data_IF_175086686140
#
_entry.id   IF_175086686140
#
_cell.length_a   1.000
_cell.length_b   1.000
_cell.length_c   1.000
_cell.angle_alpha   90.00
_cell.angle_beta   90.00
_cell.angle_gamma   90.00
#
_symmetry.space_group_name_H-M   'P 1'
#
loop_
_entity.id
_entity.type
_entity.pdbx_description
1 polymer ?
#
# COMPACT_ATOMS: atom_id res chain seq x y z
N UNK A 1 -1.59 2.17 48.94
CA UNK A 1 -2.47 1.37 48.75
C UNK A 1 -1.83 0.39 47.79
N UNK A 2 -1.29 -0.40 48.16
CA UNK A 2 -0.74 -1.17 47.32
C UNK A 2 -2.13 -2.22 46.09
N UNK A 3 -1.82 -2.27 44.90
CA UNK A 3 -2.65 -3.10 44.06
C UNK A 3 -2.37 -4.46 44.54
N UNK A 4 -3.47 -5.31 44.63
CA UNK A 4 -3.53 -6.63 44.68
C UNK A 4 -3.34 -6.97 43.42
N UNK A 5 -2.21 -8.07 43.68
CA UNK A 5 -1.52 -9.04 42.14
C UNK A 5 -2.19 -9.86 41.81
N UNK A 6 -3.45 -10.42 42.51
CA UNK A 6 -4.35 -10.97 42.38
C UNK A 6 -5.55 -10.41 41.17
N UNK A 7 -5.72 -9.17 41.32
CA UNK A 7 -6.90 -8.80 40.35
C UNK A 7 -7.11 -9.16 39.14
N UNK A 8 -7.59 -10.21 38.65
CA UNK A 8 -7.64 -10.79 36.75
C UNK A 8 -7.80 -9.67 36.10
N UNK A 9 -6.58 -9.53 35.15
CA UNK A 9 -7.02 -9.03 33.92
C UNK A 9 -7.91 -8.95 33.38
N UNK A 10 -8.93 -8.36 32.78
CA UNK A 10 -10.05 -9.09 31.95
C UNK A 10 -9.41 -9.19 30.48
N UNK A 11 -9.46 -10.60 29.94
CA UNK A 11 -8.85 -11.05 28.97
C UNK A 11 -9.65 -10.50 27.67
N UNK A 12 -9.34 -9.99 26.54
CA UNK A 12 -9.67 -9.48 25.57
C UNK A 12 -10.46 -10.33 25.07
N UNK A 13 -11.59 -9.74 24.29
CA UNK A 13 -12.77 -10.87 23.65
C UNK A 13 -12.18 -11.01 22.18
N UNK A 14 -11.63 -10.11 21.75
CA UNK A 14 -11.13 -10.60 20.56
C UNK A 14 -9.44 -10.64 20.43
N UNK A 15 -8.80 -12.20 20.12
CA UNK A 15 -7.19 -12.40 20.49
C UNK A 15 -6.48 -11.40 19.92
N UNK A 16 -5.29 -11.47 20.34
CA UNK A 16 -4.44 -10.06 19.91
C UNK A 16 -2.81 -11.10 20.48
N UNK A 17 -1.75 -10.71 19.89
CA UNK A 17 -0.48 -11.36 19.32
C UNK A 17 0.72 -10.04 19.88
N UNK A 18 1.36 -10.23 20.72
CA UNK A 18 2.28 -9.39 21.14
C UNK A 18 3.59 -9.95 20.42
N UNK A 19 4.15 -9.42 19.37
CA UNK A 19 5.19 -9.51 18.16
C UNK A 19 6.77 -8.95 18.20
N UNK A 20 7.52 -9.38 18.38
CA UNK A 20 8.95 -8.64 18.52
C UNK A 20 9.93 -9.25 17.22
N UNK A 21 11.11 -9.16 17.47
CA UNK A 21 11.38 -9.75 16.11
C UNK A 21 13.12 -9.10 16.54
N UNK A 22 14.14 -10.34 16.58
CA UNK A 22 15.48 -10.28 15.97
C UNK A 22 15.79 -10.34 14.84
N UNK A 23 16.91 -9.71 14.40
CA UNK A 23 17.03 -9.89 12.63
C UNK A 23 18.60 -9.55 12.25
N UNK A 24 19.55 -10.03 11.14
CA UNK A 24 20.60 -10.17 10.99
C UNK A 24 20.97 -8.41 10.52
N UNK A 25 20.09 -7.32 10.88
CA UNK A 25 20.21 -5.54 10.36
C UNK A 25 18.61 -5.45 10.30
N UNK A 26 18.84 -3.92 10.08
CA UNK A 26 17.16 -3.31 9.69
C UNK A 26 16.82 -3.15 8.50
N UNK A 27 17.72 -3.76 7.37
CA UNK A 27 16.76 -3.14 6.17
C UNK A 27 15.66 -4.44 5.42
N UNK A 28 14.94 -3.81 4.97
CA UNK A 28 13.95 -4.69 4.66
C UNK A 28 14.38 -5.47 3.13
N UNK A 29 13.67 -6.29 2.72
CA UNK A 29 14.25 -7.07 1.86
C UNK A 29 15.95 -7.75 1.29
N UNK A 30 16.73 -7.34 2.12
CA UNK A 30 18.07 -7.71 2.70
C UNK A 30 18.23 -8.42 3.59
N UNK A 31 18.15 -7.98 5.02
CA UNK A 31 18.16 -8.81 6.01
C UNK A 31 16.83 -9.60 6.67
N UNK A 32 17.48 -10.96 7.35
CA UNK A 32 16.65 -12.27 7.34
C UNK A 32 16.10 -11.57 9.29
N UNK A 33 15.16 -12.47 9.88
CA UNK A 33 14.75 -13.00 10.73
C UNK A 33 15.85 -13.92 11.40
N UNK A 34 16.37 -13.52 12.81
CA UNK A 34 16.98 -14.30 13.29
C UNK A 34 16.12 -15.28 14.74
N UNK A 35 15.38 -14.63 15.19
CA UNK A 35 13.99 -15.07 15.92
C UNK A 35 12.95 -14.37 16.20
N UNK A 36 12.19 -15.27 16.98
CA UNK A 36 10.99 -14.38 16.98
C UNK A 36 10.06 -14.62 18.03
N UNK A 37 9.56 -13.72 18.85
CA UNK A 37 8.80 -13.75 19.87
C UNK A 37 7.53 -13.59 19.78
N UNK A 38 6.33 -14.33 20.68
CA UNK A 38 4.94 -13.91 20.25
C UNK A 38 4.26 -14.29 21.58
N UNK A 39 3.69 -13.15 22.10
CA UNK A 39 3.12 -13.56 23.26
C UNK A 39 1.52 -13.31 23.25
N UNK A 40 0.40 -14.48 22.90
CA UNK A 40 -0.66 -14.37 22.30
C UNK A 40 -1.81 -14.74 23.76
N UNK A 41 -2.84 -13.44 23.52
CA UNK A 41 -3.74 -13.11 24.34
C UNK A 41 -4.99 -13.31 23.95
N UNK A 42 -5.94 -13.90 24.45
CA UNK A 42 -7.35 -14.25 24.23
C UNK A 42 -8.09 -15.04 25.07
N UNK A 43 -9.44 -15.27 25.22
CA UNK A 43 -10.58 -15.37 25.80
C UNK A 43 -10.11 -16.44 26.64
N UNK A 44 -9.43 -17.49 26.28
CA UNK A 44 -8.48 -18.73 27.14
C UNK A 44 -7.03 -18.65 27.52
N UNK A 45 -6.95 -17.56 27.84
CA UNK A 45 -5.42 -16.62 28.90
C UNK A 45 -4.30 -16.25 28.39
N UNK A 46 -3.23 -16.42 28.61
CA UNK A 46 -1.88 -15.87 27.86
C UNK A 46 -1.31 -17.00 27.59
N UNK A 47 -0.58 -17.54 26.29
CA UNK A 47 0.27 -18.14 25.68
C UNK A 47 1.28 -17.91 25.22
N UNK A 48 2.64 -18.27 25.31
CA UNK A 48 4.20 -18.00 24.55
C UNK A 48 4.00 -18.97 23.60
N UNK A 49 4.98 -18.06 22.40
CA UNK A 49 5.88 -19.18 21.54
C UNK A 49 7.32 -18.35 21.13
N UNK A 50 7.89 -18.93 21.17
CA UNK A 50 9.46 -17.93 20.86
C UNK A 50 10.10 -19.66 20.02
N UNK A 51 10.77 -18.60 18.85
CA UNK A 51 12.03 -19.76 18.22
C UNK A 51 13.01 -18.92 17.60
N UNK A 52 14.14 -19.60 17.74
CA UNK A 52 15.04 -19.15 17.04
C UNK A 52 14.98 -19.43 15.53
N UNK A 53 15.51 -18.63 14.15
CA UNK A 53 15.23 -18.93 13.08
C UNK A 53 16.51 -18.87 11.83
N UNK A 54 17.19 -19.77 11.63
CA UNK A 54 18.07 -20.16 10.73
C UNK A 54 17.76 -18.56 9.58
N UNK A 55 18.46 -18.04 9.32
CA UNK A 55 18.00 -16.72 8.58
C UNK A 55 18.87 -17.35 7.27
N UNK A 56 19.71 -18.22 7.25
CA UNK A 56 20.69 -18.85 5.61
C UNK A 56 21.43 -17.92 5.16
N UNK A 57 22.08 -17.21 6.59
CA UNK A 57 23.24 -16.17 6.06
C UNK A 57 24.20 -16.21 7.43
N UNK A 58 24.92 -15.49 7.21
CA UNK A 58 26.08 -15.16 8.27
C UNK A 58 25.15 -13.66 9.04
N UNK A 59 25.07 -13.82 10.52
CA UNK A 59 24.85 -12.56 11.35
C UNK A 59 26.14 -11.72 11.39
N UNK A 60 25.72 -10.33 11.22
CA UNK A 60 27.19 -9.40 11.64
C UNK A 60 27.62 -9.66 13.03
N UNK A 61 28.70 -9.47 12.89
CA UNK A 61 29.48 -9.49 14.24
C UNK A 61 28.62 -8.41 15.72
N UNK A 62 28.30 -7.10 14.92
CA UNK A 62 27.79 -6.27 15.79
C UNK A 62 26.19 -6.57 16.02
N UNK A 63 25.73 -7.03 15.39
CA UNK A 63 24.32 -7.41 15.70
C UNK A 63 24.01 -9.11 17.08
N UNK A 64 25.42 -9.80 16.12
CA UNK A 64 25.59 -10.91 17.72
C UNK A 64 26.08 -10.60 19.09
N UNK A 65 26.69 -9.29 19.16
CA UNK A 65 27.03 -8.29 20.19
C UNK A 65 26.15 -7.99 20.94
N UNK A 66 24.67 -7.21 20.19
CA UNK A 66 23.27 -6.51 20.39
C UNK A 66 22.34 -7.76 21.17
N UNK A 67 22.35 -8.60 20.30
CA UNK A 67 21.10 -9.55 20.57
C UNK A 67 21.88 -10.92 21.63
N UNK A 68 22.52 -10.93 21.78
CA UNK A 68 23.32 -12.30 21.89
C UNK A 68 23.47 -13.59 20.93
N UNK A 69 22.51 -13.59 19.91
CA UNK A 69 22.08 -14.90 18.92
C UNK A 69 23.26 -14.74 18.32
N UNK A 70 23.90 -15.97 17.63
CA UNK A 70 25.11 -16.35 16.97
C UNK A 70 25.20 -17.13 15.73
N UNK A 71 25.80 -17.28 15.16
CA UNK A 71 26.06 -17.97 13.86
C UNK A 71 25.49 -19.65 14.69
N UNK A 72 26.29 -20.12 15.33
CA UNK A 72 26.13 -21.46 16.15
C UNK A 72 24.99 -21.69 16.36
N UNK A 73 24.03 -20.59 17.02
CA UNK A 73 22.61 -21.15 17.69
C UNK A 73 21.90 -21.43 16.81
N UNK A 74 21.63 -20.15 15.76
CA UNK A 74 20.69 -20.51 14.07
C UNK A 74 20.85 -21.15 13.34
N UNK A 75 22.18 -22.22 13.19
CA UNK A 75 22.33 -23.25 12.30
C UNK A 75 21.68 -24.05 12.20
N UNK A 76 21.32 -24.95 13.08
CA UNK A 76 20.40 -25.81 13.18
C UNK A 76 18.87 -25.76 13.95
N UNK A 77 18.70 -23.91 13.62
CA UNK A 77 17.78 -23.91 13.93
C UNK A 77 16.59 -24.14 12.93
N UNK A 78 15.08 -23.88 12.86
CA UNK A 78 14.26 -24.09 11.85
C UNK A 78 14.37 -22.93 11.17
N UNK A 79 13.89 -22.77 9.56
CA UNK A 79 14.18 -21.68 8.59
C UNK A 79 12.75 -21.11 8.77
N UNK A 80 12.97 -19.74 8.28
CA UNK A 80 11.45 -19.30 8.43
C UNK A 80 10.10 -19.75 7.54
N UNK A 81 10.90 -21.00 6.58
CA UNK A 81 9.47 -21.37 5.49
C UNK A 81 8.86 -22.75 6.50
N UNK A 82 10.14 -23.27 6.94
CA UNK A 82 9.67 -24.28 8.04
C UNK A 82 8.48 -24.08 9.07
N UNK A 83 8.60 -22.26 9.42
CA UNK A 83 8.15 -21.91 10.82
C UNK A 83 6.30 -21.22 9.69
N UNK A 84 6.67 -20.93 8.64
CA UNK A 84 5.57 -20.02 8.11
C UNK A 84 3.91 -20.64 8.42
N UNK A 85 3.68 -21.43 8.10
CA UNK A 85 2.52 -22.04 8.16
C UNK A 85 1.72 -21.88 9.84
N UNK A 86 2.50 -22.36 10.24
CA UNK A 86 2.30 -22.20 12.06
C UNK A 86 2.49 -21.01 12.70
N UNK A 87 2.91 -20.00 12.14
CA UNK A 87 3.55 -18.54 12.69
C UNK A 87 2.13 -17.55 11.83
N UNK A 88 1.74 -18.17 10.89
CA UNK A 88 0.34 -17.60 10.14
C UNK A 88 -1.11 -17.98 10.82
N UNK A 89 -1.14 -19.41 11.59
CA UNK A 89 -2.43 -19.62 12.59
C UNK A 89 -2.02 -18.74 13.42
N UNK A 90 -1.13 -18.67 13.78
CA UNK A 90 -0.41 -18.02 15.24
C UNK A 90 -0.44 -16.39 15.18
N UNK A 91 -0.95 -15.74 14.42
CA UNK A 91 -1.43 -14.46 13.92
C UNK A 91 -2.49 -14.21 13.29
N UNK A 92 -3.20 -15.19 12.71
CA UNK A 92 -4.39 -15.37 11.58
C UNK A 92 -5.33 -14.07 12.77
N UNK A 93 -6.34 -13.47 12.24
CA UNK A 93 -7.55 -13.32 12.88
C UNK A 93 -7.24 -12.46 14.18
N UNK A 94 -5.80 -12.21 14.53
CA UNK A 94 -5.84 -11.59 15.72
C UNK A 94 -4.90 -10.08 15.47
N UNK A 95 -4.94 -9.22 16.25
CA UNK A 95 -5.04 -8.08 16.52
C UNK A 95 -3.13 -8.10 16.77
N UNK A 96 -2.21 -7.98 15.53
CA UNK A 96 -0.89 -7.61 15.73
C UNK A 96 -0.01 -6.46 16.14
N UNK A 97 0.23 -6.50 17.44
CA UNK A 97 0.65 -5.44 18.28
C UNK A 97 2.51 -5.60 18.12
N UNK A 98 3.13 -4.98 18.11
CA UNK A 98 4.21 -4.64 18.04
C UNK A 98 5.04 -3.12 18.41
N UNK A 99 6.10 -3.38 19.00
CA UNK A 99 6.90 -1.70 19.11
C UNK A 99 7.56 -1.37 17.95
N UNK A 100 7.29 0.31 17.48
CA UNK A 100 7.55 0.54 16.22
C UNK A 100 7.16 -0.39 15.04
N UNK A 101 6.18 -1.33 15.09
CA UNK A 101 5.46 -2.21 14.62
C UNK A 101 5.49 -1.97 13.13
N UNK A 102 6.03 -1.06 11.92
CA UNK A 102 6.60 -0.64 10.90
C UNK A 102 7.74 -1.73 10.46
N UNK A 103 8.63 -2.21 11.58
CA UNK A 103 9.95 -3.22 11.47
C UNK A 103 9.62 -4.43 11.44
N UNK A 104 8.59 -4.84 12.79
CA UNK A 104 8.12 -6.16 12.75
C UNK A 104 7.54 -6.75 11.95
N UNK A 105 6.82 -6.13 11.81
CA UNK A 105 5.58 -6.33 10.57
C UNK A 105 6.15 -6.29 8.72
N UNK A 106 7.19 -5.69 8.81
CA UNK A 106 7.64 -5.37 7.18
C UNK A 106 9.05 -6.51 7.03
N UNK A 107 9.28 -7.20 8.14
CA UNK A 107 9.84 -8.65 7.72
C UNK A 107 9.22 -9.68 7.67
N UNK A 108 8.43 -9.51 8.69
CA UNK A 108 7.59 -10.77 8.56
C UNK A 108 6.93 -10.82 7.05
N UNK A 109 6.25 -9.77 6.99
CA UNK A 109 5.55 -9.76 5.54
C UNK A 109 6.48 -10.01 4.44
N UNK A 110 7.88 -9.27 4.52
CA UNK A 110 8.97 -9.74 3.17
C UNK A 110 9.14 -11.54 3.26
N UNK A 111 9.37 -11.94 4.77
CA UNK A 111 9.55 -13.07 4.56
C UNK A 111 8.69 -14.19 4.55
N UNK A 112 7.09 -13.75 4.54
CA UNK A 112 5.81 -14.77 3.73
C UNK A 112 6.00 -14.65 2.83
N UNK A 113 6.15 -13.43 2.38
CA UNK A 113 6.19 -13.06 0.37
C UNK A 113 6.66 -14.08 0.07
N UNK A 114 8.25 -14.01 0.40
CA UNK A 114 9.07 -15.05 -0.16
C UNK A 114 8.53 -16.55 -0.05
N UNK A 115 7.40 -17.19 1.22
CA UNK A 115 6.97 -18.49 1.26
C UNK A 115 5.73 -18.35 0.22
N UNK A 116 5.33 -17.51 -0.46
CA UNK A 116 4.02 -17.46 -1.33
C UNK A 116 3.20 -17.16 -0.49
N UNK A 117 3.21 -17.02 0.87
CA UNK A 117 1.94 -16.85 2.04
C UNK A 117 1.64 -14.91 2.23
N UNK A 118 0.40 -14.93 2.04
CA UNK A 118 -0.14 -13.32 2.29
C UNK A 118 0.11 -13.34 3.88
N UNK A 119 0.70 -12.30 4.42
CA UNK A 119 0.49 -11.45 5.70
C UNK A 119 -0.01 -10.35 5.46
N UNK A 120 -1.13 -10.37 6.41
CA UNK A 120 -1.82 -8.49 6.22
C UNK A 120 -2.62 -8.72 7.71
N UNK A 121 -2.78 -8.71 8.77
CA UNK A 121 -2.92 -8.66 10.14
C UNK A 121 -3.31 -7.24 10.05
N UNK A 122 -4.51 -6.96 11.34
CA UNK A 122 -4.39 -5.54 11.61
C UNK A 122 -3.41 -5.23 12.89
N UNK A 123 -2.85 -4.14 12.51
CA UNK A 123 -1.72 -3.65 13.21
C UNK A 123 -1.65 -2.57 14.59
N UNK A 124 -1.35 -2.95 15.60
CA UNK A 124 -0.96 -1.71 16.30
C UNK A 124 0.17 -1.64 17.00
N UNK A 125 0.47 -0.12 16.79
CA UNK A 125 2.07 0.30 16.85
C UNK A 125 1.81 1.09 18.77
N UNK A 126 3.09 0.06 19.54
CA UNK A 126 2.93 0.59 20.86
C UNK A 126 3.51 1.76 20.82
N UNK A 127 4.26 2.51 19.93
CA UNK A 127 5.00 3.69 20.01
C UNK A 127 4.13 4.81 19.44
N UNK A 128 2.82 4.67 18.66
CA UNK A 128 2.01 5.24 18.26
C UNK A 128 1.03 5.76 19.41
N UNK A 129 0.69 4.43 20.26
CA UNK A 129 -0.34 4.02 21.08
C UNK A 129 0.23 5.19 22.32
N UNK A 130 1.78 4.70 22.74
CA UNK A 130 1.84 5.74 23.69
C UNK A 130 1.65 7.07 23.72
N UNK A 131 2.71 7.71 22.29
CA UNK A 131 2.68 8.97 22.09
C UNK A 131 0.85 9.69 22.01
N UNK A 132 -0.22 8.57 22.12
CA UNK A 132 -1.42 8.98 21.63
C UNK A 132 -1.79 9.00 23.39
N UNK A 133 -1.44 8.52 23.93
CA UNK A 133 -2.04 8.29 25.67
C UNK A 133 -0.79 9.70 26.65
N UNK A 134 0.42 9.75 25.72
CA UNK A 134 1.07 10.44 26.73
C UNK A 134 1.68 11.29 25.73
N UNK A 135 0.91 12.52 25.17
CA UNK A 135 1.68 13.69 24.45
C UNK A 135 2.54 14.05 25.05
N UNK A 136 2.37 14.39 26.28
CA UNK A 136 3.84 15.28 26.83
C UNK A 136 5.05 14.74 27.10
N UNK A 137 4.83 13.42 26.47
CA UNK A 137 6.64 12.88 26.72
C UNK A 137 6.94 12.99 25.33
N UNK A 138 8.11 13.01 25.55
CA UNK A 138 9.22 13.19 24.66
C UNK A 138 10.12 11.89 23.89
N UNK A 139 9.66 10.80 25.08
CA UNK A 139 10.48 9.83 24.64
C UNK A 139 9.46 8.50 24.51
N UNK A 140 9.28 7.33 23.48
CA UNK A 140 8.44 6.38 23.99
C UNK A 140 9.03 4.95 22.84
N UNK A 141 10.24 5.14 23.01
CA UNK A 141 11.41 3.86 22.81
C UNK A 141 11.01 2.83 23.83
N UNK A 142 11.75 1.58 23.90
CA UNK A 142 11.11 0.29 24.75
C UNK A 142 11.75 0.82 26.15
N UNK A 143 12.71 0.73 26.23
CA UNK A 143 13.44 1.38 27.06
C UNK A 143 12.71 2.87 28.35
N UNK A 144 12.35 3.76 27.60
CA UNK A 144 11.53 4.43 27.80
C UNK A 144 10.12 4.46 29.28
N UNK A 145 9.31 2.82 27.98
CA UNK A 145 8.51 2.65 28.56
C UNK A 145 8.91 1.97 29.58
N UNK A 146 9.69 1.02 29.76
CA UNK A 146 9.95 0.16 30.69
C UNK A 146 10.59 1.25 32.40
N UNK A 147 11.15 2.21 31.97
CA UNK A 147 11.66 2.99 33.28
C UNK A 147 10.44 3.65 33.44
N UNK A 148 9.60 4.57 32.67
CA UNK A 148 8.10 5.22 33.07
C UNK A 148 7.21 4.65 33.56
N UNK A 149 7.09 3.07 33.47
CA UNK A 149 6.05 2.67 33.48
C UNK A 149 6.17 1.19 34.87
N UNK A 150 7.55 0.84 34.94
CA UNK A 150 8.18 0.16 35.76
C UNK A 150 7.98 -1.16 35.57
N UNK A 151 7.84 -1.28 34.06
CA UNK A 151 7.88 -2.95 33.49
C UNK A 151 8.90 -3.57 33.98
N UNK A 152 9.09 -4.69 33.93
CA UNK A 152 10.13 -5.63 34.82
C UNK A 152 10.58 -6.42 33.66
N UNK A 153 12.03 -6.60 33.06
CA UNK A 153 12.04 -6.96 31.81
C UNK A 153 13.01 -8.48 32.24
N UNK A 154 12.85 -9.51 31.57
CA UNK A 154 13.21 -11.02 31.86
C UNK A 154 14.98 -11.13 31.64
N UNK A 155 15.09 -10.49 29.63
CA UNK A 155 15.91 -10.72 29.28
C UNK A 155 15.80 -9.47 28.41
N UNK A 156 16.20 -8.62 28.58
CA UNK A 156 16.61 -7.16 26.47
C UNK A 156 16.87 -7.72 26.06
N UNK A 157 16.43 -7.45 24.66
CA UNK A 157 17.21 -7.79 23.24
C UNK A 157 17.11 -9.13 23.32
N UNK A 158 15.69 -10.01 23.91
CA UNK A 158 15.39 -10.78 23.27
C UNK A 158 14.05 -10.95 22.95
N UNK A 159 13.49 -12.08 21.81
CA UNK A 159 12.55 -11.28 21.17
C UNK A 159 11.05 -11.78 22.03
N UNK A 160 10.92 -12.57 22.84
CA UNK A 160 9.95 -13.26 23.87
C UNK A 160 9.89 -12.44 24.93
N UNK A 161 11.41 -11.84 25.56
CA UNK A 161 11.05 -11.02 26.60
C UNK A 161 10.32 -9.56 25.99
N UNK A 162 11.28 -8.80 25.25
CA UNK A 162 10.48 -7.94 24.40
C UNK A 162 9.37 -7.94 23.87
N UNK A 163 8.60 -8.84 23.66
CA UNK A 163 7.06 -9.15 23.38
C UNK A 163 6.43 -8.71 24.79
N UNK A 164 7.09 -9.72 26.13
CA UNK A 164 6.20 -9.93 26.97
C UNK A 164 6.53 -8.63 27.47
N UNK A 165 7.47 -7.31 27.70
CA UNK A 165 7.19 -6.06 27.91
C UNK A 165 5.87 -5.38 27.17
N UNK A 166 5.38 -5.94 26.25
CA UNK A 166 4.16 -5.16 25.10
C UNK A 166 3.04 -5.45 26.02
N UNK A 167 2.87 -6.55 26.88
CA UNK A 167 2.08 -7.26 27.20
C UNK A 167 2.05 -6.64 28.54
N UNK A 168 2.78 -6.24 28.89
CA UNK A 168 3.22 -5.94 30.60
C UNK A 168 2.48 -4.15 30.32
N UNK A 169 3.23 -3.54 29.02
CA UNK A 169 2.50 -2.22 29.09
C UNK A 169 1.46 -2.38 29.06
N UNK A 170 0.53 -3.08 27.88
CA UNK A 170 -0.94 -3.58 27.71
C UNK A 170 -1.68 -3.01 29.08
N UNK A 171 -1.37 -4.07 29.69
CA UNK A 171 -1.88 -4.14 30.99
C UNK A 171 -1.51 -2.83 31.85
N UNK A 172 -0.55 -2.49 31.65
CA UNK A 172 -0.66 -1.22 32.92
C UNK A 172 -1.72 0.34 32.07
N UNK A 173 -1.94 0.20 30.92
CA UNK A 173 -2.50 0.97 29.95
C UNK A 173 -4.08 0.90 30.60
N UNK A 174 -4.16 -0.28 30.48
CA UNK A 174 -6.04 -0.97 30.73
C UNK A 174 -5.81 -0.53 32.53
N UNK A 175 -4.92 -0.45 32.95
CA UNK A 175 -5.46 -0.44 34.67
C UNK A 175 -4.92 1.54 34.75
N UNK A 176 -4.39 1.95 34.46
CA UNK A 176 -4.21 3.33 34.31
C UNK A 176 -5.36 4.47 33.51
N UNK A 177 -6.27 3.90 32.91
CA UNK A 177 -6.93 4.32 31.70
C UNK A 177 -8.20 3.86 31.72
N UNK A 178 -9.04 4.73 31.79
CA UNK A 178 -10.78 4.55 31.60
C UNK A 178 -10.85 3.87 30.51
N UNK A 179 -11.92 2.47 30.57
CA UNK A 179 -12.05 1.98 29.16
C UNK A 179 -12.21 2.64 28.19
N UNK A 180 -13.47 3.15 28.41
CA UNK A 180 -13.70 4.52 26.92
C UNK A 180 -12.50 5.23 27.02
N UNK A 181 -12.00 6.04 27.35
CA UNK A 181 -10.36 6.70 26.80
C UNK A 181 -9.60 6.09 26.19
N UNK A 182 -8.96 5.00 26.68
CA UNK A 182 -8.39 3.80 25.97
C UNK A 182 -8.50 3.57 24.84
N UNK A 183 -9.92 3.05 24.68
CA UNK A 183 -10.44 2.47 23.48
C UNK A 183 -10.54 3.77 22.20
N UNK A 184 -10.60 4.46 22.53
CA UNK A 184 -10.68 5.78 21.67
C UNK A 184 -9.01 6.14 21.02
N UNK A 185 -8.21 5.56 22.04
CA UNK A 185 -6.53 6.18 21.59
C UNK A 185 -6.64 4.52 20.58
N UNK A 186 -6.89 4.03 21.60
CA UNK A 186 -6.49 2.17 20.30
C UNK A 186 -7.30 2.49 18.94
N UNK A 187 -8.93 2.72 18.81
CA UNK A 187 -9.09 3.24 17.19
C UNK A 187 -8.79 3.95 16.69
N UNK A 188 -8.19 4.76 17.20
CA UNK A 188 -7.31 6.22 16.31
C UNK A 188 -6.34 5.60 16.12
N UNK A 189 -5.05 4.63 16.84
CA UNK A 189 -3.54 4.16 16.55
C UNK A 189 -3.87 2.86 15.42
N UNK A 190 -4.93 2.03 15.82
CA UNK A 190 -4.87 0.72 15.12
C UNK A 190 -5.13 0.79 13.49
N UNK A 191 -4.11 0.11 12.80
CA UNK A 191 -4.37 0.08 11.43
C UNK A 191 -5.01 -0.88 10.70
N UNK A 192 -6.48 -0.50 11.32
CA UNK A 192 -7.15 -1.83 10.96
C UNK A 192 -6.95 -1.83 9.33
N UNK A 193 -6.08 -3.00 9.22
CA UNK A 193 -6.65 -3.97 7.54
C UNK A 193 -8.02 -3.84 7.17
N UNK A 194 -8.42 -2.77 6.78
CA UNK A 194 -10.08 -2.88 6.38
C UNK A 194 -10.30 -3.54 4.83
N UNK A 195 -10.34 -4.56 4.85
CA UNK A 195 -11.02 -4.65 3.06
C UNK A 195 -11.84 -3.86 2.98
N UNK A 196 -11.44 -3.22 2.00
CA UNK A 196 -12.19 -2.14 1.39
C UNK A 196 -12.00 -3.28 0.07
N UNK A 197 -13.11 -3.90 -0.24
CA UNK A 197 -12.66 -5.37 -0.65
C UNK A 197 -11.68 -5.75 -1.95
N UNK A 198 -11.02 -6.85 -1.03
CA UNK A 198 -10.12 -6.96 -2.45
C UNK A 198 -8.65 -6.13 -2.42
N UNK A 199 -8.65 -5.36 -1.80
CA UNK A 199 -7.68 -3.87 -2.28
C UNK A 199 -6.57 -3.51 -1.46
N UNK A 200 -5.73 -4.77 -1.45
CA UNK A 200 -5.11 -5.08 -0.40
C UNK A 200 -3.18 -4.09 -0.43
N UNK A 201 -2.13 -4.39 0.42
CA UNK A 201 -1.27 -3.68 -0.13
C UNK A 201 -0.04 -4.34 -1.32
N UNK A 202 -0.73 -5.90 -1.69
CA UNK A 202 0.41 -6.67 -2.87
C UNK A 202 -0.77 -6.65 -4.00
N UNK A 203 -2.00 -5.46 -3.64
CA UNK A 203 -2.33 -4.88 -5.35
C UNK A 203 -2.17 -3.36 -5.41
N UNK A 204 -1.75 -2.87 -4.48
CA UNK A 204 -0.72 -1.64 -4.68
C UNK A 204 0.78 -2.05 -5.09
N UNK A 205 1.15 -3.26 -4.60
CA UNK A 205 2.36 -3.18 -5.28
C UNK A 205 2.20 -4.01 -6.82
N UNK A 206 1.63 -3.89 -6.99
CA UNK A 206 1.10 -4.70 -8.88
C UNK A 206 0.86 -3.63 -9.93
N UNK A 207 1.00 -2.01 -9.17
CA UNK A 207 0.80 -1.26 -9.90
C UNK A 207 2.04 -0.54 -10.53
N UNK A 208 1.90 -0.30 -11.77
CA UNK A 208 3.62 0.03 -12.27
C UNK A 208 3.58 1.28 -11.18
N UNK A 209 5.09 1.65 -10.98
CA UNK A 209 6.07 2.43 -10.55
C UNK A 209 6.13 3.68 -11.22
N UNK A 210 5.35 4.09 -12.61
CA UNK A 210 5.75 4.93 -13.54
C UNK A 210 4.43 5.54 -13.22
N UNK A 211 4.46 6.46 -14.72
CA UNK A 211 3.08 7.41 -14.88
C UNK A 211 1.62 6.50 -15.69
N UNK A 212 0.81 7.28 -15.11
CA UNK A 212 -0.68 6.21 -15.34
C UNK A 212 -2.24 7.02 -15.26
N UNK A 213 -3.16 6.03 -14.95
CA UNK A 213 -4.46 6.62 -14.56
C UNK A 213 -4.96 5.68 -14.18
N UNK A 214 -6.08 5.73 -13.05
CA UNK A 214 -6.51 4.92 -11.89
C UNK A 214 -7.79 4.95 -11.95
N UNK A 215 -8.74 3.92 -11.66
CA UNK A 215 -10.08 4.58 -11.25
C UNK A 215 -10.38 3.80 -9.64
N UNK A 216 -11.14 4.18 -9.04
CA UNK A 216 -12.06 3.89 -7.79
C UNK A 216 -13.53 3.01 -7.97
N UNK A 217 -13.23 2.53 -7.69
CA UNK A 217 -14.54 1.47 -7.56
C UNK A 217 -15.66 1.75 -6.47
N UNK A 218 -16.81 1.47 -6.32
CA UNK A 218 -17.49 1.08 -5.12
C UNK A 218 -18.18 0.18 -5.01
N UNK A 219 -19.37 -0.21 -3.93
CA UNK A 219 -20.23 -1.31 -4.54
C UNK A 219 -20.88 -1.12 -5.38
N UNK A 220 -21.01 -2.47 -5.86
CA UNK A 220 -22.04 -2.55 -7.25
C UNK A 220 -21.16 -2.10 -9.11
N UNK A 221 -19.93 -2.19 -8.54
CA UNK A 221 -18.90 -1.56 -9.60
C UNK A 221 -19.85 0.12 -9.94
N UNK A 222 -19.66 0.80 -9.17
CA UNK A 222 -20.01 1.88 -8.91
C UNK A 222 -18.73 2.59 -9.55
N UNK A 223 -18.78 3.77 -10.26
CA UNK A 223 -17.36 4.61 -10.51
C UNK A 223 -17.44 5.72 -9.71
N UNK A 224 -16.52 5.73 -8.64
CA UNK A 224 -16.17 6.70 -7.59
C UNK A 224 -15.36 7.71 -8.01
N UNK A 225 -14.04 7.05 -8.27
CA UNK A 225 -13.31 8.51 -8.53
C UNK A 225 -12.37 8.01 -9.69
N UNK A 226 -11.89 8.98 -10.86
CA UNK A 226 -10.39 8.61 -11.87
C UNK A 226 -9.56 9.94 -11.30
N UNK A 227 -8.32 9.58 -11.23
CA UNK A 227 -6.95 10.35 -10.71
C UNK A 227 -5.86 10.01 -12.23
N UNK A 228 -5.12 10.36 -12.18
CA UNK A 228 -3.81 10.23 -12.69
C UNK A 228 -2.71 10.35 -11.97
N UNK A 229 -1.48 9.90 -12.23
CA UNK A 229 -0.16 10.76 -11.63
C UNK A 229 1.20 10.02 -12.51
N UNK A 230 2.42 10.84 -12.04
CA UNK A 230 3.43 10.24 -12.43
C UNK A 230 4.28 9.54 -11.77
N UNK A 231 3.81 9.15 -10.79
CA UNK A 231 4.17 8.01 -9.57
C UNK A 231 2.88 7.21 -9.35
N UNK A 232 2.57 6.48 -9.75
CA UNK A 232 1.32 6.23 -9.85
C UNK A 232 0.98 5.14 -8.79
N UNK A 233 1.84 4.00 -8.55
CA UNK A 233 1.49 3.42 -7.38
C UNK A 233 1.71 4.49 -5.79
N UNK A 234 2.54 5.50 -5.80
CA UNK A 234 2.60 6.37 -4.58
C UNK A 234 1.66 6.94 -4.56
N UNK A 235 0.65 7.46 -5.53
CA UNK A 235 -0.45 8.30 -5.63
C UNK A 235 -1.73 7.20 -4.66
N UNK A 236 -1.83 6.02 -5.57
CA UNK A 236 -3.20 5.09 -5.27
C UNK A 236 -2.55 5.05 -4.01
N UNK A 237 -1.24 4.63 -3.42
CA UNK A 237 -1.18 4.23 -1.84
C UNK A 237 -1.31 5.31 -1.00
N UNK A 238 -1.53 6.38 -1.15
CA UNK A 238 -1.72 7.73 -0.52
C UNK A 238 -3.38 7.75 -0.40
N UNK A 239 -3.86 7.65 -1.20
CA UNK A 239 -5.52 7.91 -0.94
C UNK A 239 -5.68 6.71 -0.08
N UNK A 240 -5.19 5.12 -0.67
CA UNK A 240 -5.89 3.93 0.56
C UNK A 240 -4.90 4.17 2.21
N UNK A 241 -4.17 4.09 1.65
CA UNK A 241 -2.81 3.74 3.05
C UNK A 241 -1.70 5.27 3.43
N UNK A 242 -1.89 5.46 4.72
CA UNK A 242 -1.02 6.53 4.83
C UNK A 242 -1.54 7.50 6.38
N UNK A 243 -0.65 7.47 7.21
CA UNK A 243 -0.54 8.69 8.47
C UNK A 243 -1.56 9.86 8.28
N UNK A 244 -1.10 10.23 7.36
CA UNK A 244 -1.71 11.92 7.11
C UNK A 244 -2.97 11.85 5.63
N UNK A 245 -3.64 11.49 5.90
CA UNK A 245 -4.99 11.62 4.75
C UNK A 245 -5.83 12.74 5.08
N UNK A 246 -6.18 13.44 3.77
CA UNK A 246 -7.41 14.54 3.70
C UNK A 246 -9.13 13.98 4.24
N UNK A 247 -9.59 14.66 5.14
CA UNK A 247 -10.92 14.21 5.02
C UNK A 247 -11.61 13.95 4.04
N UNK A 248 -11.65 14.39 2.34
CA UNK A 248 -11.51 14.03 1.25
C UNK A 248 -11.25 12.23 1.32
N UNK A 249 -9.56 12.27 1.53
CA UNK A 249 -9.29 10.42 1.13
C UNK A 249 -9.80 9.45 1.66
N UNK A 250 -9.74 10.17 2.85
CA UNK A 250 -10.80 8.94 4.16
C UNK A 250 -12.14 8.54 3.67
N UNK A 251 -12.78 9.49 3.16
CA UNK A 251 -14.14 9.75 3.08
C UNK A 251 -13.87 8.82 1.61
N UNK A 252 -13.27 8.64 0.80
CA UNK A 252 -12.97 7.78 -0.22
C UNK A 252 -12.12 6.33 -0.18
N UNK A 253 -11.25 6.12 0.78
CA UNK A 253 -11.12 5.06 0.95
C UNK A 253 -12.05 4.51 1.65
N UNK A 254 -12.88 4.46 2.52
CA UNK A 254 -14.40 3.72 3.05
C UNK A 254 -15.14 3.55 1.90
N UNK A 255 -15.10 4.02 0.73
CA UNK A 255 -16.22 3.23 -0.50
C UNK A 255 -15.62 2.61 -1.24
N UNK A 256 -14.42 2.87 -1.23
CA UNK A 256 -13.81 2.02 -2.23
C UNK A 256 -13.68 0.11 -2.34
N UNK A 257 -13.98 -0.31 -3.45
CA UNK A 257 -14.34 -1.64 -3.57
C UNK A 257 -12.96 -2.21 -4.39
N UNK A 258 -12.99 -1.89 -5.46
CA UNK A 258 -12.66 -1.87 -6.68
C UNK A 258 -11.28 -1.04 -7.16
N UNK A 259 -10.31 -1.33 -7.56
CA UNK A 259 -9.15 -0.59 -8.42
C UNK A 259 -8.44 -0.95 -10.19
N UNK A 260 -9.01 -0.41 -10.60
CA UNK A 260 -8.43 -0.30 -11.83
C UNK A 260 -7.04 0.58 -12.59
N UNK A 261 -6.20 0.35 -13.08
CA UNK A 261 -5.38 1.12 -13.88
C UNK A 261 -4.78 0.86 -14.66
N UNK A 262 -3.96 1.85 -15.65
CA UNK A 262 -3.32 1.61 -16.70
C UNK A 262 -2.04 2.82 -17.15
N UNK A 263 -0.88 2.06 -17.45
CA UNK A 263 0.40 2.64 -17.47
C UNK A 263 0.01 3.52 -18.75
N UNK A 264 0.49 4.56 -18.80
CA UNK A 264 0.62 5.50 -19.96
C UNK A 264 1.73 5.47 -20.46
N UNK A 265 3.01 5.44 -20.09
CA UNK A 265 4.23 5.73 -20.44
C UNK A 265 4.90 6.73 -20.10
N UNK A 266 3.59 8.30 -20.13
CA UNK A 266 4.04 9.58 -19.91
C UNK A 266 2.80 10.40 -19.52
N UNK A 267 2.82 11.82 -19.27
CA UNK A 267 1.99 12.37 -18.77
C UNK A 267 0.87 12.81 -19.62
N UNK A 268 1.32 12.82 -21.32
CA UNK A 268 0.54 12.96 -22.17
C UNK A 268 -0.95 11.93 -22.04
N UNK A 269 -0.26 10.81 -21.93
CA UNK A 269 -0.94 9.60 -22.24
C UNK A 269 -1.63 10.05 -20.66
N UNK A 270 -1.75 10.30 -19.73
CA UNK A 270 -2.20 10.05 -18.37
C UNK A 270 -3.11 11.18 -18.37
N UNK A 271 -3.40 12.25 -19.34
CA UNK A 271 -4.26 13.26 -19.60
C UNK A 271 -4.93 12.87 -20.01
N UNK A 272 -4.75 12.40 -20.92
CA UNK A 272 -5.70 11.82 -21.83
C UNK A 272 -6.82 10.79 -21.76
N UNK A 273 -5.87 9.75 -20.87
CA UNK A 273 -6.98 8.53 -20.24
C UNK A 273 -7.68 8.83 -19.01
N UNK A 274 -7.12 9.74 -17.94
CA UNK A 274 -8.37 10.78 -17.29
C UNK A 274 -9.37 11.55 -17.96
N UNK A 275 -8.84 12.21 -18.99
CA UNK A 275 -10.34 12.51 -19.57
C UNK A 275 -11.32 11.49 -20.26
N UNK A 276 -10.74 10.63 -20.74
CA UNK A 276 -11.39 9.33 -21.67
C UNK A 276 -12.43 8.79 -20.31
N UNK A 277 -11.94 8.47 -19.17
CA UNK A 277 -12.09 7.54 -18.04
C UNK A 277 -13.51 8.76 -17.76
N UNK A 278 -13.30 9.49 -17.49
CA UNK A 278 -14.28 10.59 -16.75
C UNK A 278 -15.20 11.19 -17.66
N UNK A 279 -14.84 10.91 -18.98
CA UNK A 279 -16.13 11.30 -19.71
C UNK A 279 -17.04 9.92 -20.06
N UNK A 280 -16.28 8.73 -20.15
CA UNK A 280 -17.42 7.34 -20.19
C UNK A 280 -18.11 7.14 -18.82
N UNK A 281 -17.08 7.20 -17.58
CA UNK A 281 -17.48 6.77 -16.25
C UNK A 281 -18.47 7.88 -15.33
N UNK A 282 -18.05 8.97 -15.89
CA UNK A 282 -18.44 9.76 -14.92
C UNK A 282 -18.81 9.91 -13.33
N UNK A 283 -17.70 9.42 -12.93
CA UNK A 283 -17.35 8.77 -11.41
C UNK A 283 -18.06 10.24 -10.79
N UNK A 284 -18.32 10.24 -9.32
CA UNK A 284 -19.18 10.72 -8.66
C UNK A 284 -18.54 11.71 -7.58
N UNK A 285 -17.24 11.29 -7.63
CA UNK A 285 -16.33 12.62 -6.85
C UNK A 285 -15.20 13.32 -7.68
N UNK A 286 -15.17 13.04 -8.91
CA UNK A 286 -14.56 13.96 -10.00
C UNK A 286 -15.55 15.46 -10.05
N UNK A 287 -14.77 16.08 -10.00
CA UNK A 287 -15.34 17.53 -10.41
C UNK A 287 -15.99 18.02 -11.74
N UNK A 288 -16.90 17.92 -12.38
CA UNK A 288 -17.30 18.25 -13.53
C UNK A 288 -16.69 19.08 -14.39
N UNK A 289 -16.10 18.70 -15.59
CA UNK A 289 -15.20 19.47 -16.12
C UNK A 289 -16.22 20.95 -16.38
N UNK A 290 -15.43 21.98 -16.20
CA UNK A 290 -16.18 23.25 -16.45
C UNK A 290 -16.16 23.75 -17.46
N UNK A 291 -17.21 23.66 -18.14
CA UNK A 291 -17.88 24.09 -19.30
C UNK A 291 -17.78 26.43 -19.12
N UNK A 292 -16.24 26.06 -19.27
CA UNK A 292 -15.88 27.85 -19.67
C UNK A 292 -16.73 27.73 -20.72
N UNK A 293 -17.17 28.78 -21.30
CA UNK A 293 -18.01 29.47 -22.79
C UNK A 293 -16.79 29.12 -23.88
N UNK A 294 -16.53 28.50 -24.35
CA UNK A 294 -15.55 28.15 -25.51
C UNK A 294 -16.34 29.27 -26.61
N UNK A 295 -15.59 30.07 -27.02
CA UNK A 295 -15.53 30.16 -28.27
C UNK A 295 -15.46 28.95 -29.25
N UNK A 296 -16.40 29.16 -30.60
CA UNK A 296 -16.20 28.23 -31.28
C UNK A 296 -15.05 27.38 -31.61
N UNK A 297 -14.70 26.85 -31.04
CA UNK A 297 -13.48 25.81 -30.84
C UNK A 297 -13.61 23.95 -31.63
N UNK A 298 -15.17 23.67 -31.18
CA UNK A 298 -15.72 22.89 -32.20
C UNK A 298 -15.58 22.35 -33.46
N UNK A 299 -14.76 23.37 -33.60
CA UNK A 299 -14.97 23.37 -35.58
C UNK A 299 -12.86 23.32 -35.59
N UNK A 300 -12.17 23.24 -35.09
CA UNK A 300 -10.76 23.59 -35.02
C UNK A 300 -10.30 22.35 -35.71
N UNK A 301 -9.60 22.70 -36.95
CA UNK A 301 -9.09 22.07 -37.99
C UNK A 301 -8.10 20.69 -37.72
N UNK A 302 -8.48 19.35 -38.16
CA UNK A 302 -7.54 19.01 -37.69
C UNK A 302 -6.49 18.52 -38.65
N UNK A 303 -5.00 19.07 -38.25
CA UNK A 303 -4.05 19.01 -39.18
C UNK A 303 -3.45 18.11 -39.88
N UNK A 304 -3.52 16.96 -39.17
CA UNK A 304 -3.43 15.66 -40.42
C UNK A 304 -3.89 15.02 -41.36
N UNK A 305 -3.57 14.18 -42.42
CA UNK A 305 -4.62 13.32 -43.32
C UNK A 305 -5.35 12.36 -42.64
N UNK A 306 -4.83 12.04 -41.39
CA UNK A 306 -5.38 10.97 -40.63
C UNK A 306 -5.23 10.92 -39.03
N UNK A 307 -5.34 9.38 -38.46
CA UNK A 307 -5.08 9.51 -36.93
C UNK A 307 -3.10 9.98 -37.10
N UNK A 308 -3.10 9.71 -35.60
CA UNK A 308 -1.88 9.99 -35.18
C UNK A 308 -1.65 9.08 -33.87
N UNK A 309 -0.33 8.48 -33.63
CA UNK A 309 0.08 7.71 -32.43
C UNK A 309 1.34 8.93 -31.99
N UNK A 310 0.97 9.31 -31.28
CA UNK A 310 2.47 9.61 -29.77
C UNK A 310 2.95 8.82 -29.01
N UNK A 311 4.25 8.63 -29.21
CA UNK A 311 4.99 7.99 -28.37
C UNK A 311 4.96 8.28 -26.96
N UNK A 312 5.16 7.68 -25.71
CA UNK A 312 5.63 8.17 -24.53
C UNK A 312 6.72 6.53 -24.19
N UNK A 313 7.25 6.79 -23.30
CA UNK A 313 8.27 6.20 -22.75
C UNK A 313 8.75 6.74 -21.37
N UNK A 314 8.79 5.26 -20.74
CA UNK A 314 8.54 5.90 -18.88
C UNK A 314 10.07 5.46 -18.69
N UNK A 315 10.70 6.25 -18.11
CA UNK A 315 12.12 6.55 -18.04
C UNK A 315 12.52 5.28 -16.78
N UNK A 316 11.85 4.97 -15.75
CA UNK A 316 11.99 4.21 -14.83
C UNK A 316 11.92 2.95 -15.79
N UNK A 317 10.59 2.04 -15.91
CA UNK A 317 10.22 0.97 -16.62
C UNK A 317 10.59 0.86 -17.87
N UNK A 318 11.11 1.64 -18.50
CA UNK A 318 11.46 1.69 -19.74
C UNK A 318 10.13 1.18 -20.66
N UNK A 319 9.10 1.01 -20.20
CA UNK A 319 8.10 1.05 -20.94
C UNK A 319 7.49 2.00 -22.17
N UNK A 320 7.10 1.41 -22.97
CA UNK A 320 6.37 2.39 -24.34
C UNK A 320 5.23 2.08 -24.43
N UNK A 321 4.70 3.56 -24.28
CA UNK A 321 2.87 3.54 -25.07
C UNK A 321 2.78 4.63 -26.34
N UNK A 322 1.78 3.69 -27.29
CA UNK A 322 1.80 4.70 -28.40
C UNK A 322 0.11 5.25 -28.43
N UNK A 323 -0.38 6.56 -28.10
CA UNK A 323 -1.81 7.05 -27.76
C UNK A 323 -1.95 7.40 -28.97
N UNK A 324 -3.31 6.62 -29.32
CA UNK A 324 -3.64 6.99 -30.97
C UNK A 324 -4.61 8.03 -30.70
N UNK A 325 -4.59 9.14 -31.83
CA UNK A 325 -5.41 10.28 -31.86
C UNK A 325 -6.16 10.70 -33.43
N UNK A 326 -7.57 10.72 -33.67
CA UNK A 326 -7.95 11.03 -34.47
C UNK A 326 -8.94 11.81 -34.29
N UNK A 327 -8.91 13.17 -35.14
CA UNK A 327 -9.78 14.05 -35.35
C UNK A 327 -10.03 14.76 -33.86
N UNK A 328 -9.05 15.05 -33.07
CA UNK A 328 -9.22 15.78 -31.47
C UNK A 328 -10.19 14.54 -30.76
N UNK A 329 -10.39 13.43 -30.86
CA UNK A 329 -10.72 12.30 -30.14
C UNK A 329 -9.17 11.03 -30.01
N UNK A 330 -9.54 11.00 -28.57
CA UNK A 330 -8.13 10.38 -27.86
C UNK A 330 -9.01 8.80 -27.97
N UNK A 331 -8.20 7.90 -29.07
CA UNK A 331 -9.06 6.83 -29.72
C UNK A 331 -7.95 5.16 -28.65
N UNK A 332 -6.99 5.73 -27.87
CA UNK A 332 -6.64 4.54 -26.54
C UNK A 332 -5.05 4.70 -26.77
N UNK A 333 -4.47 3.82 -25.44
CA UNK A 333 -3.42 3.46 -26.03
C UNK A 333 -3.03 1.92 -26.26
N UNK A 334 -1.82 1.55 -27.71
CA UNK A 334 -1.49 0.58 -27.70
C UNK A 334 0.40 0.28 -27.05
N UNK A 335 0.06 -0.97 -26.38
CA UNK A 335 1.71 -1.37 -26.25
C UNK A 335 2.71 -1.87 -27.27
N UNK A 336 2.21 -1.51 -28.41
CA UNK A 336 2.96 -1.48 -30.12
C UNK A 336 2.45 -0.89 -31.05
N UNK A 337 3.18 0.11 -32.04
CA UNK A 337 3.32 0.71 -33.18
C UNK A 337 2.01 -0.17 -33.99
N UNK A 338 2.36 -1.05 -34.23
CA UNK A 338 1.19 -2.48 -34.98
C UNK A 338 -0.07 -2.17 -34.47
N UNK A 339 0.18 -2.13 -33.02
CA UNK A 339 -1.52 -2.27 -32.33
C UNK A 339 -2.51 -1.29 -32.54
N UNK A 340 -1.67 0.19 -32.80
CA UNK A 340 -1.76 1.62 -32.90
C UNK A 340 -3.55 1.54 -34.22
N UNK A 341 -2.66 0.78 -35.25
CA UNK A 341 -3.18 0.93 -36.16
C UNK A 341 -5.25 0.11 -35.96
N UNK A 342 -4.87 -0.61 -35.09
CA UNK A 342 -6.24 -1.79 -35.07
C UNK A 342 -7.55 -0.65 -34.18
N UNK A 343 -6.78 0.34 -33.16
CA UNK A 343 -7.52 0.90 -32.59
C UNK A 343 -7.99 2.05 -33.45
N UNK A 344 -7.47 2.91 -34.52
CA UNK A 344 -8.09 3.80 -36.02
C UNK A 344 -9.14 2.83 -36.38
N UNK A 345 -8.89 1.19 -37.03
CA UNK A 345 -10.20 0.83 -37.51
C UNK A 345 -11.16 0.60 -36.93
N UNK A 346 -11.50 0.07 -35.67
CA UNK A 346 -12.24 -0.21 -34.90
C UNK A 346 -13.19 1.62 -34.42
N UNK A 347 -12.41 2.40 -34.48
CA UNK A 347 -13.08 3.36 -34.50
C UNK A 347 -14.40 4.07 -35.50
N UNK A 348 -15.57 4.23 -35.39
CA UNK A 348 -16.44 4.22 -36.37
C UNK A 348 -16.51 6.00 -35.81
N UNK A 349 -16.44 6.75 -36.49
CA UNK A 349 -16.34 8.46 -36.84
C UNK A 349 -15.99 9.34 -35.53
N UNK A 350 -14.96 9.05 -35.22
CA UNK A 350 -14.22 9.98 -34.17
C UNK A 350 -14.98 11.37 -33.59
N UNK A 351 -15.72 11.29 -32.80
CA UNK A 351 -16.38 13.23 -32.45
C UNK A 351 -15.44 13.63 -31.65
N UNK A 352 -14.87 15.11 -32.10
CA UNK A 352 -14.27 15.57 -31.49
C UNK A 352 -14.33 16.05 -29.65
N UNK A 353 -13.17 15.93 -29.03
CA UNK A 353 -13.30 16.02 -27.41
C UNK A 353 -12.69 17.07 -27.86
N UNK A 354 -13.26 17.99 -26.70
CA UNK A 354 -12.98 19.28 -26.73
C UNK A 354 -11.45 19.17 -24.81
N UNK A 355 -11.13 18.01 -24.30
CA UNK A 355 -10.41 17.86 -23.81
C UNK A 355 -9.11 17.21 -24.37
N UNK A 356 -9.23 16.63 -25.12
CA UNK A 356 -8.07 16.28 -25.75
C UNK A 356 -7.56 17.53 -26.53
N UNK A 357 -8.21 18.29 -27.37
CA UNK A 357 -7.94 19.89 -27.79
C UNK A 357 -6.77 20.73 -27.13
N UNK A 358 -7.73 20.71 -25.99
CA UNK A 358 -6.75 21.44 -24.57
C UNK A 358 -5.42 20.49 -24.46
N UNK A 359 -5.87 19.35 -24.39
CA UNK A 359 -4.34 19.15 -24.27
C UNK A 359 -3.44 19.06 -25.17
N UNK A 360 -3.66 18.70 -26.38
CA UNK A 360 -2.70 18.78 -27.21
C UNK A 360 -2.62 19.80 -28.59
N UNK A 361 -3.47 20.52 -28.34
CA UNK A 361 -3.28 21.95 -29.31
C UNK A 361 -2.19 22.56 -29.08
N UNK A 362 -1.75 22.81 -28.02
CA UNK A 362 -0.83 23.74 -27.93
C UNK A 362 0.72 23.35 -28.07
N UNK A 363 0.53 21.69 -27.55
CA UNK A 363 1.72 20.53 -27.52
C UNK A 363 2.35 20.15 -28.75
N UNK A 364 1.35 20.28 -29.94
CA UNK A 364 1.50 19.92 -31.52
C UNK A 364 2.03 21.28 -32.02
N UNK A 365 1.34 22.30 -31.79
CA UNK A 365 1.96 24.05 -32.16
C UNK A 365 3.88 24.00 -31.62
N UNK A 366 4.26 23.18 -30.73
CA UNK A 366 5.69 23.10 -29.83
C UNK A 366 6.54 22.49 -30.66
N UNK A 367 5.71 21.49 -31.67
CA UNK A 367 6.90 20.77 -32.30
C UNK A 367 6.77 19.16 -31.52
N UNK A 368 5.18 18.50 -30.86
CA UNK A 368 5.15 17.33 -30.45
C UNK A 368 5.17 16.70 -31.46
N UNK A 369 6.31 15.32 -31.12
CA UNK A 369 6.53 14.43 -32.07
C UNK A 369 5.42 13.70 -32.15
N UNK A 370 5.34 13.05 -33.56
CA UNK A 370 4.05 12.09 -34.39
C UNK A 370 4.19 11.14 -34.64
N UNK A 371 3.76 10.20 -34.76
CA UNK A 371 4.05 9.07 -36.26
C UNK A 371 2.60 9.17 -36.78
N UNK A 372 2.43 9.81 -38.11
CA UNK A 372 1.17 9.34 -38.58
C UNK A 372 0.87 7.69 -38.93
N UNK A 373 -0.72 7.40 -38.83
CA UNK A 373 -1.21 6.26 -39.24
C UNK A 373 -1.63 5.64 -40.04
N UNK A 374 -0.79 5.44 -40.88
CA UNK A 374 -1.51 4.85 -42.66
C UNK A 374 -2.63 3.53 -42.14
N UNK A 375 -3.83 4.21 -42.47
CA UNK A 375 -5.01 2.75 -42.80
C UNK A 375 -4.60 1.74 -43.53
N UNK A 376 -3.93 0.55 -43.13
CA UNK A 376 -3.91 -0.73 -43.92
C UNK A 376 -4.57 -1.01 -44.54
N UNK A 377 -5.18 -1.09 -45.72
CA UNK A 377 -6.32 -1.63 -46.59
C UNK A 377 -6.25 -2.99 -46.55
N UNK A 378 -6.96 -3.49 -45.65
CA UNK A 378 -7.69 -4.95 -45.81
C UNK A 378 -7.68 -4.99 -47.56
N UNK A 379 -6.75 -5.95 -47.86
CA UNK A 379 -7.00 -6.57 -49.40
C UNK A 379 -7.18 -7.41 -48.96
N UNK A 380 -9.04 -7.60 -49.16
CA UNK A 380 -9.38 -9.26 -48.97
C UNK A 380 -8.84 -9.77 -50.32
N UNK A 381 -7.56 -10.70 -49.43
CA UNK A 381 -7.73 -12.33 -50.53
C UNK A 381 -8.47 -12.77 -50.57
N UNK A 382 -9.18 -13.81 -51.92
CA UNK A 382 -10.29 -14.51 -52.08
C UNK A 382 -9.90 -15.64 -52.08
#
# INVERSE_FOLDING_TARGET
MHPDPSASFPFPSEPIAFVDLETTGGTFGVDRITEIGVVEVGPSGVSTWTSLVNPQRPIPSFVQQLTGITDAMVRDAPTFEQLASGLLERMNGRLFIAHNARFDHGFLKDEFRRTGLRFAPDVLCTVQLSRAVYPAESRHGLDALVARHALVPSARHRALADADLLWQFWQHLHRAHAPDVLRAHLERVTRRFQLAAHIDEDTIEQIVSGCGVYMFYGEDDAPLYTGRSVRLRQRVRSHLVGPRRSAKDLRLAALVRRLEWKATGGEIGALLAEAQWIASARPAHNRAPKSRSSGDVRGAPWPYSGAIAIEERDEASGQRAWHVIDNWCYLGTASALAQAGALCASADAPAFELSTYRILNERLARGLVVTPLVTATLVSAI
#
